data_IF_049659801405
#
_entry.id   IF_049659801405
#
_cell.length_a   1.000
_cell.length_b   1.000
_cell.length_c   1.000
_cell.angle_alpha   90.00
_cell.angle_beta   90.00
_cell.angle_gamma   90.00
#
_symmetry.space_group_name_H-M   'P 1'
#
loop_
_entity.id
_entity.type
_entity.pdbx_description
1 polymer ?
#
# COMPACT_ATOMS: atom_id res chain seq x y z
N UNK A 1 35.64 -7.53 21.14
CA UNK A 1 34.63 -6.81 21.55
C UNK A 1 34.42 -5.63 21.68
N UNK A 2 33.66 -4.37 21.36
CA UNK A 2 33.98 -3.16 22.47
C UNK A 2 33.96 -2.98 23.58
N UNK A 3 34.60 -1.83 24.96
CA UNK A 3 34.58 -2.11 26.05
C UNK A 3 33.09 -1.66 26.34
N UNK A 4 32.57 -3.13 27.16
CA UNK A 4 31.46 -2.74 27.81
C UNK A 4 30.38 -3.82 27.13
N UNK A 5 30.84 -4.38 26.45
CA UNK A 5 29.52 -5.47 26.11
C UNK A 5 30.05 -6.61 26.58
N UNK A 6 28.94 -7.14 27.17
CA UNK A 6 28.82 -8.64 27.75
C UNK A 6 29.08 -9.81 27.13
N UNK A 7 30.36 -10.67 27.33
CA UNK A 7 30.49 -12.25 26.60
C UNK A 7 30.00 -13.05 27.77
N UNK A 8 29.22 -12.73 28.78
CA UNK A 8 28.92 -13.95 29.86
C UNK A 8 27.32 -14.74 28.96
N UNK A 9 27.25 -15.67 29.18
CA UNK A 9 26.13 -16.84 28.40
C UNK A 9 26.70 -16.86 26.97
N UNK A 10 27.22 -16.59 26.28
CA UNK A 10 27.68 -17.21 24.70
C UNK A 10 29.51 -17.90 24.81
N UNK A 11 29.37 -19.16 24.60
CA UNK A 11 29.93 -19.77 23.68
C UNK A 11 31.30 -18.60 22.65
N UNK A 12 30.67 -17.96 22.19
CA UNK A 12 31.80 -17.18 21.28
C UNK A 12 30.23 -15.73 21.53
N UNK A 13 30.85 -14.78 21.51
CA UNK A 13 30.05 -13.69 21.14
C UNK A 13 29.46 -13.70 19.68
N UNK A 14 28.42 -13.35 19.43
CA UNK A 14 27.86 -13.53 17.84
C UNK A 14 28.56 -12.67 17.02
N UNK A 15 28.62 -11.36 17.82
CA UNK A 15 29.27 -10.02 17.09
C UNK A 15 30.90 -10.17 17.22
N UNK A 16 31.47 -11.32 17.71
CA UNK A 16 32.68 -11.61 18.14
C UNK A 16 33.26 -12.41 16.71
N UNK A 17 32.56 -13.53 16.74
CA UNK A 17 32.05 -14.63 15.54
C UNK A 17 32.43 -13.81 14.11
N UNK A 18 30.92 -12.74 13.96
CA UNK A 18 30.77 -12.22 12.65
C UNK A 18 32.00 -11.42 12.36
N UNK A 19 32.65 -10.53 13.08
CA UNK A 19 33.80 -9.98 12.99
C UNK A 19 35.27 -10.90 12.21
N UNK A 20 35.01 -12.13 12.94
CA UNK A 20 36.20 -13.08 12.56
C UNK A 20 35.98 -13.64 11.22
N UNK A 21 34.74 -13.80 10.61
CA UNK A 21 34.57 -13.93 8.91
C UNK A 21 34.96 -12.33 8.42
N UNK A 22 34.97 -11.61 8.56
CA UNK A 22 34.82 -10.36 7.40
C UNK A 22 36.51 -10.24 6.50
N UNK A 23 37.76 -10.75 7.34
CA UNK A 23 38.50 -10.97 6.27
C UNK A 23 38.36 -12.04 5.22
N UNK A 24 37.41 -13.34 5.20
CA UNK A 24 37.13 -13.63 3.95
C UNK A 24 36.81 -12.69 2.83
N UNK A 25 36.21 -12.01 3.30
CA UNK A 25 35.71 -10.75 1.94
C UNK A 25 37.22 -9.73 1.28
N UNK A 26 38.03 -9.84 1.96
CA UNK A 26 39.25 -9.04 1.93
C UNK A 26 40.56 -9.80 1.62
N UNK A 27 40.48 -11.31 1.73
CA UNK A 27 41.78 -12.25 1.61
C UNK A 27 41.83 -12.83 0.27
N UNK A 28 41.11 -12.70 -0.45
CA UNK A 28 40.82 -13.61 -1.80
C UNK A 28 41.08 -14.78 -1.57
N UNK A 29 40.18 -15.66 -0.67
CA UNK A 29 40.40 -16.67 -0.16
C UNK A 29 39.17 -17.67 -0.72
N UNK A 30 38.43 -16.84 -1.77
CA UNK A 30 37.59 -17.78 -2.85
C UNK A 30 37.31 -16.78 -3.83
N UNK A 31 37.00 -17.21 -5.01
CA UNK A 31 37.18 -16.62 -6.40
C UNK A 31 35.83 -15.63 -6.41
N UNK A 32 35.73 -14.35 -6.06
CA UNK A 32 34.32 -13.61 -5.75
C UNK A 32 34.67 -13.34 -7.45
N UNK A 33 33.95 -13.62 -8.34
CA UNK A 33 33.35 -12.54 -9.58
C UNK A 33 32.94 -11.06 -9.31
N UNK A 34 33.67 -10.23 -10.50
CA UNK A 34 33.62 -8.85 -9.95
C UNK A 34 31.70 -8.54 -9.98
N UNK A 35 31.49 -8.39 -8.86
CA UNK A 35 30.07 -7.51 -9.20
C UNK A 35 29.20 -8.76 -7.88
N UNK A 36 29.90 -9.72 -7.29
CA UNK A 36 28.96 -10.77 -6.34
C UNK A 36 29.70 -10.58 -5.23
N UNK A 37 28.64 -10.32 -3.90
CA UNK A 37 29.24 -10.63 -2.58
C UNK A 37 28.92 -11.94 -2.42
N UNK A 38 30.08 -12.60 -1.47
CA UNK A 38 29.45 -13.89 -0.98
C UNK A 38 29.32 -13.50 0.66
N UNK A 39 28.11 -14.60 0.74
CA UNK A 39 27.92 -14.76 2.21
C UNK A 39 27.84 -15.99 2.86
N UNK A 40 28.25 -15.80 4.50
CA UNK A 40 27.89 -17.14 4.99
C UNK A 40 26.68 -17.83 5.02
N UNK A 41 26.37 -18.78 4.32
CA UNK A 41 25.44 -19.70 4.12
C UNK A 41 25.14 -20.81 5.39
N UNK A 42 26.12 -21.80 5.42
CA UNK A 42 26.21 -22.60 5.93
C UNK A 42 27.44 -23.11 7.01
N UNK A 43 27.07 -23.42 8.65
CA UNK A 43 28.54 -24.00 8.77
C UNK A 43 28.19 -25.07 9.16
N UNK A 44 30.10 -26.26 8.70
CA UNK A 44 29.97 -27.48 8.83
C UNK A 44 31.51 -27.94 9.93
N UNK A 45 30.90 -28.77 10.75
CA UNK A 45 31.67 -29.93 11.68
C UNK A 45 32.50 -28.34 12.96
N UNK A 46 31.10 -27.52 13.59
CA UNK A 46 31.63 -26.15 14.51
C UNK A 46 32.06 -27.66 15.76
N UNK A 47 32.98 -27.17 16.33
CA UNK A 47 33.92 -27.68 17.82
C UNK A 47 33.70 -26.39 18.75
N UNK A 48 33.19 -26.09 19.94
CA UNK A 48 33.54 -25.26 20.88
C UNK A 48 34.21 -25.78 21.94
N UNK A 49 35.64 -25.68 22.30
CA UNK A 49 37.01 -25.56 23.07
C UNK A 49 36.14 -24.74 23.97
N UNK A 50 36.54 -23.54 24.22
CA UNK A 50 36.57 -22.65 25.78
C UNK A 50 35.45 -21.21 25.31
N UNK A 51 35.16 -20.79 26.12
CA UNK A 51 34.37 -19.88 26.64
C UNK A 51 34.34 -18.43 26.94
N UNK A 52 33.48 -17.71 26.89
CA UNK A 52 33.66 -16.01 27.34
C UNK A 52 35.32 -15.23 26.77
N UNK A 53 35.40 -15.52 25.39
CA UNK A 53 36.56 -14.97 24.90
C UNK A 53 36.27 -13.60 24.63
N UNK A 54 36.55 -12.29 24.89
CA UNK A 54 36.89 -11.04 24.27
C UNK A 54 37.38 -10.55 22.98
N UNK A 55 38.45 -10.95 23.10
CA UNK A 55 39.55 -10.88 21.95
C UNK A 55 39.78 -12.23 21.17
N UNK A 56 39.71 -12.30 20.06
CA UNK A 56 40.29 -13.30 19.45
C UNK A 56 40.91 -13.21 18.17
N UNK A 57 41.89 -14.27 17.78
CA UNK A 57 42.52 -14.00 16.94
C UNK A 57 42.31 -15.10 15.61
N UNK A 58 42.09 -15.06 14.14
CA UNK A 58 41.25 -15.92 13.75
C UNK A 58 42.15 -16.57 12.77
N UNK A 59 42.49 -17.96 12.14
CA UNK A 59 42.81 -18.75 11.18
C UNK A 59 42.34 -18.89 10.31
N UNK A 60 42.06 -18.33 9.04
CA UNK A 60 40.89 -18.85 8.00
C UNK A 60 41.65 -19.60 6.93
N UNK A 61 41.67 -20.69 6.56
CA UNK A 61 42.15 -21.77 5.66
C UNK A 61 41.71 -21.88 4.18
N UNK A 62 41.79 -21.75 3.22
CA UNK A 62 40.57 -22.40 1.95
C UNK A 62 40.53 -24.12 1.97
N UNK A 63 39.17 -24.62 1.73
CA UNK A 63 39.36 -26.02 1.96
C UNK A 63 38.32 -26.62 0.72
N UNK A 64 38.56 -25.58 -0.51
CA UNK A 64 38.18 -26.05 -1.97
C UNK A 64 36.30 -25.44 -1.97
N UNK A 65 35.85 -25.16 -3.31
CA UNK A 65 34.98 -24.78 -3.71
C UNK A 65 34.47 -23.31 -2.75
N UNK A 66 33.59 -22.62 -2.92
CA UNK A 66 33.06 -21.64 -2.16
C UNK A 66 33.11 -21.46 -0.37
N UNK A 67 33.86 -22.55 -0.13
CA UNK A 67 34.47 -22.80 1.59
C UNK A 67 35.30 -22.83 2.32
N UNK A 68 35.43 -22.24 3.23
CA UNK A 68 37.02 -22.00 3.96
C UNK A 68 36.85 -22.60 5.35
N UNK A 69 37.62 -22.74 6.24
CA UNK A 69 37.72 -23.66 7.43
C UNK A 69 38.44 -22.75 8.79
N UNK A 70 37.99 -22.68 9.92
CA UNK A 70 38.05 -21.24 10.83
C UNK A 70 38.50 -21.98 11.78
N UNK A 71 39.84 -21.54 12.35
CA UNK A 71 40.54 -22.04 13.50
C UNK A 71 40.41 -20.70 14.48
N UNK A 72 39.84 -20.61 15.55
CA UNK A 72 39.06 -19.32 16.63
C UNK A 72 39.87 -19.67 17.64
N UNK A 73 41.12 -18.70 18.22
CA UNK A 73 42.02 -18.56 19.53
C UNK A 73 41.95 -17.60 20.32
N UNK A 74 41.90 -17.43 21.40
CA UNK A 74 41.86 -15.72 22.40
C UNK A 74 43.28 -15.36 22.08
N UNK A 75 43.30 -14.58 23.15
CA UNK A 75 44.75 -13.71 23.22
C UNK A 75 45.94 -14.40 23.22
N UNK A 76 45.78 -15.63 24.65
CA UNK A 76 47.08 -16.30 24.56
C UNK A 76 47.25 -17.58 23.34
N UNK A 77 46.21 -17.90 22.75
CA UNK A 77 46.94 -18.92 21.50
C UNK A 77 45.56 -20.21 21.87
N UNK A 78 44.80 -19.83 22.37
CA UNK A 78 44.27 -21.20 23.27
C UNK A 78 43.15 -21.14 22.14
N UNK A 79 42.66 -22.63 21.83
CA UNK A 79 41.41 -22.65 20.89
C UNK A 79 40.21 -22.19 21.49
N UNK A 80 39.46 -21.69 20.92
CA UNK A 80 37.76 -21.08 21.33
C UNK A 80 36.89 -21.42 20.79
N UNK A 81 36.81 -21.83 19.26
CA UNK A 81 36.01 -22.38 18.23
C UNK A 81 36.81 -22.90 17.20
N UNK A 82 36.48 -23.87 16.90
CA UNK A 82 37.00 -24.62 15.23
C UNK A 82 35.71 -24.79 14.02
N UNK A 83 36.04 -24.90 12.98
CA UNK A 83 34.71 -24.84 11.60
C UNK A 83 35.56 -25.52 10.76
N UNK A 84 35.27 -26.90 10.97
CA UNK A 84 35.32 -27.56 9.66
C UNK A 84 35.10 -26.91 8.46
N UNK A 85 34.15 -26.90 7.59
CA UNK A 85 33.85 -25.44 6.42
C UNK A 85 32.98 -24.49 6.64
N UNK A 86 33.07 -23.47 6.44
CA UNK A 86 31.69 -22.31 6.33
C UNK A 86 31.98 -22.45 4.56
N UNK A 87 30.29 -22.57 4.47
CA UNK A 87 29.92 -22.67 2.84
C UNK A 87 29.44 -21.23 2.91
N UNK A 88 30.21 -20.26 1.57
CA UNK A 88 29.49 -19.19 0.98
C UNK A 88 28.39 -19.43 -0.33
N UNK A 89 27.61 -18.50 0.11
CA UNK A 89 26.69 -18.34 -1.16
C UNK A 89 27.11 -16.76 -2.19
N UNK A 90 26.88 -16.61 -3.30
CA UNK A 90 27.31 -15.51 -4.03
C UNK A 90 25.77 -14.92 -4.23
N UNK A 91 25.45 -13.44 -3.64
CA UNK A 91 24.53 -12.75 -4.34
C UNK A 91 25.14 -11.30 -5.05
N UNK A 92 24.18 -11.51 -6.12
CA UNK A 92 24.50 -10.03 -7.35
C UNK A 92 24.26 -9.17 -6.45
N UNK A 93 24.88 -7.84 -6.96
CA UNK A 93 24.59 -6.73 -6.58
C UNK A 93 23.74 -5.88 -7.55
N UNK A 94 23.32 -6.97 -8.69
CA UNK A 94 21.52 -6.51 -8.83
C UNK A 94 20.46 -6.86 -8.43
N UNK A 95 20.23 -8.22 -7.37
CA UNK A 95 19.32 -8.74 -6.55
C UNK A 95 19.15 -7.33 -5.82
N UNK A 96 20.09 -7.16 -5.00
CA UNK A 96 19.96 -5.92 -3.82
C UNK A 96 19.93 -4.40 -4.58
N UNK A 97 20.28 -4.43 -5.50
CA UNK A 97 19.81 -2.90 -6.34
C UNK A 97 18.42 -2.90 -6.63
N UNK A 98 17.94 -3.87 -7.39
CA UNK A 98 16.93 -4.14 -7.33
C UNK A 98 15.57 -3.82 -6.42
N UNK A 99 16.00 -4.06 -5.38
CA UNK A 99 15.19 -3.81 -3.60
C UNK A 99 15.17 -2.40 -3.48
N UNK A 100 16.41 -1.89 -3.66
CA UNK A 100 17.10 -0.42 -3.40
C UNK A 100 16.40 0.56 -4.49
N UNK A 101 16.64 0.73 -5.93
CA UNK A 101 16.80 1.50 -6.69
C UNK A 101 15.65 2.27 -7.40
N UNK A 102 14.71 1.87 -6.69
CA UNK A 102 12.89 2.28 -7.16
C UNK A 102 12.77 3.44 -6.26
N UNK A 103 12.86 3.44 -5.17
CA UNK A 103 11.75 4.26 -4.09
C UNK A 103 12.18 4.88 -3.14
N UNK A 104 14.12 5.54 -3.72
CA UNK A 104 14.70 6.65 -2.59
C UNK A 104 13.91 8.22 -2.93
N UNK A 105 13.29 8.14 -4.39
CA UNK A 105 12.95 9.82 -5.04
C UNK A 105 11.29 10.03 -4.38
N UNK A 106 10.33 8.32 -3.96
CA UNK A 106 9.01 9.11 -4.03
C UNK A 106 8.44 9.20 -2.63
N UNK A 107 8.00 10.12 -2.33
CA UNK A 107 7.33 10.40 -0.75
C UNK A 107 5.83 10.50 -0.93
N UNK A 108 5.06 10.33 0.00
CA UNK A 108 3.89 10.24 0.65
C UNK A 108 3.62 10.89 1.70
N UNK A 109 2.61 11.66 1.88
CA UNK A 109 2.32 12.27 3.04
C UNK A 109 0.84 11.02 4.29
N UNK A 110 1.25 10.95 5.01
CA UNK A 110 1.09 9.99 5.94
C UNK A 110 0.29 10.86 6.86
N UNK A 111 -0.86 10.85 7.42
CA UNK A 111 -1.21 11.36 8.19
C UNK A 111 -1.48 10.89 9.92
N UNK A 112 -0.43 11.19 10.43
CA UNK A 112 -0.38 11.16 12.15
C UNK A 112 -1.56 11.48 13.11
N UNK A 113 -1.76 10.75 13.94
CA UNK A 113 -2.45 10.84 14.51
C UNK A 113 -1.73 11.94 15.72
N UNK A 114 -2.53 13.12 16.12
CA UNK A 114 -2.32 14.25 16.92
C UNK A 114 -2.58 13.90 18.25
N UNK A 115 -2.27 14.50 19.42
CA UNK A 115 -2.25 14.33 20.88
C UNK A 115 -3.11 15.62 20.70
N UNK A 116 -4.33 15.87 21.76
CA UNK A 116 -5.28 17.22 21.97
C UNK A 116 -3.91 18.38 22.77
N UNK A 117 -4.28 19.39 21.84
CA UNK A 117 -3.73 20.29 23.00
C UNK A 117 -3.67 21.17 23.83
N UNK A 118 -2.71 21.10 24.71
CA UNK A 118 -2.41 21.29 26.05
C UNK A 118 -3.19 23.21 26.55
N UNK A 119 -4.07 23.38 27.27
CA UNK A 119 -4.16 25.00 27.12
C UNK A 119 -5.93 25.31 26.77
N UNK A 120 -5.89 26.13 27.04
CA UNK A 120 -7.35 27.12 26.70
C UNK A 120 -7.30 27.13 24.92
N UNK A 121 -8.26 27.05 24.29
CA UNK A 121 -8.06 27.59 22.53
C UNK A 121 -8.52 29.04 22.90
N UNK A 122 -7.92 29.53 21.60
CA UNK A 122 -8.03 30.58 21.47
C UNK A 122 -9.59 31.10 20.76
N UNK A 123 -9.94 32.84 21.62
CA UNK A 123 -10.88 33.31 21.14
C UNK A 123 -10.95 33.45 19.69
N UNK A 124 -12.30 32.69 18.80
CA UNK A 124 -12.24 32.75 17.90
C UNK A 124 -13.42 33.43 17.18
N UNK A 125 -13.11 34.48 15.93
CA UNK A 125 -14.60 34.59 15.03
C UNK A 125 -14.73 34.36 13.52
N UNK A 126 -16.22 33.55 13.63
CA UNK A 126 -16.29 33.05 12.14
C UNK A 126 -16.06 34.52 11.18
N UNK A 127 -15.75 34.12 9.77
CA UNK A 127 -16.20 35.07 8.32
C UNK A 127 -17.09 34.32 7.68
N UNK A 128 -17.93 34.45 7.69
CA UNK A 128 -18.93 34.06 5.97
C UNK A 128 -17.95 34.68 4.60
N UNK A 129 -17.40 36.30 4.95
CA UNK A 129 -16.68 37.20 3.70
C UNK A 129 -15.63 37.70 3.75
N UNK A 130 -15.30 37.91 3.07
CA UNK A 130 -14.12 39.28 3.49
C UNK A 130 -14.33 40.57 3.41
N UNK A 131 -15.77 41.04 2.86
CA UNK A 131 -16.22 42.17 3.43
C UNK A 131 -16.25 42.55 4.88
N UNK A 132 -16.19 41.18 5.93
CA UNK A 132 -16.90 41.02 7.42
C UNK A 132 -15.68 41.75 8.33
N UNK A 133 -14.37 41.79 7.75
CA UNK A 133 -13.31 42.53 7.86
C UNK A 133 -13.68 43.47 8.95
N UNK A 134 -14.01 44.48 8.27
CA UNK A 134 -13.84 45.93 8.92
C UNK A 134 -15.00 45.64 9.89
N UNK A 135 -15.98 45.24 10.01
CA UNK A 135 -16.96 44.67 10.97
C UNK A 135 -16.37 44.15 12.17
N UNK A 136 -15.56 43.20 12.28
CA UNK A 136 -14.70 42.61 13.11
C UNK A 136 -13.74 43.70 13.38
N UNK A 137 -13.01 44.33 12.78
CA UNK A 137 -12.40 45.16 13.26
C UNK A 137 -12.39 46.24 14.14
N UNK A 138 -13.81 47.12 14.08
CA UNK A 138 -14.93 47.54 14.68
C UNK A 138 -15.19 47.38 16.26
N UNK A 139 -15.28 45.67 16.58
CA UNK A 139 -15.81 44.89 17.40
C UNK A 139 -14.71 44.65 18.54
N UNK A 140 -13.43 44.51 17.81
CA UNK A 140 -11.78 44.24 18.32
C UNK A 140 -11.28 42.57 17.52
N UNK A 141 -10.04 42.64 17.20
CA UNK A 141 -9.73 42.35 16.69
C UNK A 141 -9.20 40.64 17.55
N UNK A 142 -10.21 39.71 17.00
CA UNK A 142 -9.52 38.14 17.38
C UNK A 142 -8.63 37.70 18.02
N UNK A 143 -8.28 36.44 18.48
CA UNK A 143 -6.91 36.52 18.46
C UNK A 143 -6.90 34.82 17.12
N UNK A 144 -7.99 34.54 17.13
CA UNK A 144 -8.31 33.74 15.84
C UNK A 144 -9.69 33.95 14.81
N UNK A 145 -9.31 34.07 13.35
CA UNK A 145 -10.20 33.97 12.50
C UNK A 145 -10.46 32.50 11.86
N UNK A 146 -11.48 32.54 11.26
CA UNK A 146 -11.96 31.21 10.89
C UNK A 146 -12.94 31.35 10.08
N UNK A 147 -12.89 30.90 8.73
CA UNK A 147 -13.85 30.89 7.79
C UNK A 147 -13.50 29.00 7.43
N UNK A 148 -15.33 29.20 6.31
CA UNK A 148 -15.57 27.54 6.19
C UNK A 148 -15.79 27.87 4.30
N UNK A 149 -14.63 27.14 3.58
CA UNK A 149 -15.36 26.82 2.34
C UNK A 149 -16.15 26.22 2.02
N UNK A 150 -17.61 26.99 0.77
CA UNK A 150 -18.65 26.14 0.60
C UNK A 150 -18.53 25.04 -0.06
N UNK A 151 -18.86 23.97 0.48
CA UNK A 151 -19.14 22.68 -0.24
C UNK A 151 -19.85 22.67 -1.44
N UNK A 152 -20.47 23.50 -1.74
CA UNK A 152 -21.23 23.62 -3.14
C UNK A 152 -20.93 25.01 -4.21
N UNK A 153 -19.33 25.39 -3.92
CA UNK A 153 -18.38 26.10 -4.89
C UNK A 153 -17.73 25.57 -5.66
N UNK A 154 -17.88 26.39 -6.77
CA UNK A 154 -17.49 25.41 -8.04
C UNK A 154 -15.61 25.83 -7.54
N UNK A 155 -15.01 25.22 -8.16
CA UNK A 155 -13.36 25.23 -8.21
C UNK A 155 -12.77 27.33 -8.07
N UNK A 156 -13.79 27.54 -9.24
CA UNK A 156 -13.05 29.31 -9.51
C UNK A 156 -13.58 29.55 -8.35
N UNK A 157 -14.47 29.74 -7.95
CA UNK A 157 -15.33 30.56 -7.02
C UNK A 157 -14.56 29.95 -5.51
N UNK A 158 -15.15 28.68 -4.97
CA UNK A 158 -13.68 28.53 -3.95
C UNK A 158 -12.74 28.98 -3.48
N UNK A 159 -11.70 29.12 -4.98
CA UNK A 159 -10.54 29.17 -5.37
C UNK A 159 -10.59 31.00 -5.03
N UNK A 160 -11.34 31.48 -5.70
CA UNK A 160 -11.64 33.33 -5.67
C UNK A 160 -11.89 33.81 -4.66
N UNK A 161 -12.67 33.45 -3.94
CA UNK A 161 -13.11 34.08 -2.66
C UNK A 161 -11.76 33.41 -1.73
N UNK A 162 -11.28 32.32 -1.29
CA UNK A 162 -10.06 32.25 -0.83
C UNK A 162 -9.44 33.58 -1.03
N UNK A 163 -8.68 33.63 -2.35
CA UNK A 163 -7.94 34.49 -2.20
C UNK A 163 -8.20 35.61 -2.07
N UNK A 164 -9.48 36.17 -2.44
CA UNK A 164 -9.83 37.52 -1.86
C UNK A 164 -9.50 37.93 -0.17
N UNK A 165 -9.79 36.96 0.62
CA UNK A 165 -9.83 37.01 1.80
C UNK A 165 -8.65 37.16 2.43
N UNK A 166 -7.82 36.23 1.55
CA UNK A 166 -6.46 36.36 2.03
C UNK A 166 -5.53 37.60 1.95
N UNK A 167 -5.88 37.73 0.37
CA UNK A 167 -5.22 38.95 0.23
C UNK A 167 -5.59 40.45 1.05
N UNK A 168 -7.04 40.68 1.44
CA UNK A 168 -7.48 41.77 2.22
C UNK A 168 -6.77 41.63 3.58
N UNK A 169 -6.60 40.37 4.09
CA UNK A 169 -6.24 40.45 5.34
C UNK A 169 -4.48 40.44 5.40
N UNK A 170 -3.86 40.35 4.22
CA UNK A 170 -2.18 40.64 4.10
C UNK A 170 -2.14 42.12 4.26
N UNK A 171 -2.97 42.75 3.06
CA UNK A 171 -3.35 44.18 3.12
C UNK A 171 -3.29 44.93 4.27
N UNK A 172 -4.25 44.30 5.31
CA UNK A 172 -4.42 45.34 6.51
C UNK A 172 -3.46 44.81 7.86
N UNK A 173 -2.68 45.57 7.84
CA UNK A 173 -1.58 45.82 9.02
C UNK A 173 -2.85 45.99 10.23
N UNK A 174 -4.12 46.14 10.98
CA UNK A 174 -4.78 45.52 11.78
C UNK A 174 -4.45 44.07 12.13
N UNK A 175 -4.30 42.93 11.19
CA UNK A 175 -4.52 41.66 11.61
C UNK A 175 -3.26 40.99 10.64
N UNK A 176 -2.06 41.86 11.24
CA UNK A 176 -0.62 40.98 10.78
C UNK A 176 -0.22 40.42 11.61
N UNK A 177 -0.57 40.15 13.32
CA UNK A 177 -0.61 39.14 13.94
C UNK A 177 -2.12 38.12 13.83
N UNK A 178 -2.51 38.32 13.75
CA UNK A 178 -3.98 37.41 13.80
C UNK A 178 -4.12 36.42 12.78
N UNK A 179 -4.01 35.02 12.95
CA UNK A 179 -4.08 33.31 12.00
C UNK A 179 -5.57 33.71 11.62
N UNK A 180 -5.54 33.14 10.28
CA UNK A 180 -6.88 32.59 9.99
C UNK A 180 -6.76 30.93 10.12
N UNK A 181 -7.83 30.49 9.98
CA UNK A 181 -8.01 28.99 9.51
C UNK A 181 -8.81 29.08 8.68
N UNK A 182 -8.81 28.00 7.98
CA UNK A 182 -9.64 27.74 6.91
C UNK A 182 -9.78 26.42 6.63
N UNK A 183 -11.25 26.25 7.00
CA UNK A 183 -11.80 24.31 7.27
C UNK A 183 -12.27 24.50 5.68
N UNK A 184 -12.24 22.93 5.53
CA UNK A 184 -12.64 22.52 4.15
C UNK A 184 -12.94 21.34 4.42
N UNK A 185 -14.39 20.59 3.70
CA UNK A 185 -15.07 19.18 3.49
C UNK A 185 -13.68 18.40 2.98
N UNK A 186 -13.94 17.14 3.35
CA UNK A 186 -13.48 15.82 2.90
C UNK A 186 -13.91 15.84 1.84
N UNK A 187 -13.44 14.93 0.08
CA UNK A 187 -13.90 14.71 -0.82
C UNK A 187 -14.42 15.93 -2.13
N UNK A 188 -14.66 17.06 -1.03
CA UNK A 188 -14.71 18.09 -1.94
C UNK A 188 -13.69 18.49 -2.84
N UNK A 189 -13.90 18.60 -4.25
CA UNK A 189 -12.68 18.36 -4.96
C UNK A 189 -12.28 20.05 -5.20
N UNK A 190 -13.64 21.13 -5.03
CA UNK A 190 -13.02 22.23 -5.34
C UNK A 190 -12.27 22.76 -3.70
N UNK A 191 -12.57 22.14 -2.87
CA UNK A 191 -11.66 22.45 -1.62
C UNK A 191 -10.06 22.12 -1.74
N UNK A 192 -10.18 20.81 -2.46
CA UNK A 192 -8.41 20.41 -2.77
C UNK A 192 -7.90 21.60 -3.80
N UNK A 193 -8.51 22.36 -4.77
CA UNK A 193 -7.51 23.51 -5.23
C UNK A 193 -7.36 24.38 -4.19
N UNK A 194 -8.36 24.82 -2.77
CA UNK A 194 -7.92 25.66 -2.12
C UNK A 194 -6.92 25.36 -1.17
N UNK A 195 -6.59 23.85 -0.98
CA UNK A 195 -5.18 23.56 -0.42
C UNK A 195 -4.41 23.92 -1.13
N UNK A 196 -3.93 23.88 -2.65
CA UNK A 196 -2.93 24.58 -3.01
C UNK A 196 -2.26 25.82 -2.90
N UNK A 197 -3.71 26.60 -2.94
CA UNK A 197 -3.21 28.06 -2.68
C UNK A 197 -3.11 28.46 -1.24
N UNK A 198 -3.31 27.30 -0.64
CA UNK A 198 -3.06 27.51 1.40
C UNK A 198 -1.74 27.48 1.28
N UNK A 199 -0.94 26.41 1.10
CA UNK A 199 0.55 26.20 1.10
C UNK A 199 1.23 27.21 0.49
N UNK A 200 0.73 27.74 -0.56
CA UNK A 200 1.51 28.61 -0.97
C UNK A 200 1.42 29.93 0.23
N UNK A 201 0.25 30.19 0.55
CA UNK A 201 0.56 31.59 1.68
C UNK A 201 0.81 31.18 2.96
N UNK A 202 0.78 29.60 3.18
CA UNK A 202 1.54 29.14 4.58
C UNK A 202 2.88 29.26 4.54
N UNK A 203 3.76 29.35 3.27
CA UNK A 203 5.19 29.01 2.91
C UNK A 203 5.67 30.61 2.67
N UNK A 204 4.56 31.45 2.11
CA UNK A 204 5.22 32.99 2.48
C UNK A 204 5.14 33.65 3.77
N UNK A 205 3.79 32.73 4.25
CA UNK A 205 3.69 33.86 5.42
C UNK A 205 3.88 32.68 6.78
N UNK A 206 4.67 32.41 7.72
CA UNK A 206 4.78 31.13 8.25
C UNK A 206 3.56 31.78 9.35
N UNK A 207 2.60 30.86 10.04
CA UNK A 207 2.07 30.76 11.34
C UNK A 207 1.01 31.65 11.03
N UNK A 208 0.62 32.10 10.01
CA UNK A 208 -0.52 33.08 9.82
C UNK A 208 -1.68 32.30 8.94
N UNK A 209 -1.63 31.18 8.33
CA UNK A 209 -2.82 30.42 8.28
C UNK A 209 -2.68 29.30 8.21
N UNK A 210 -4.30 28.47 8.77
CA UNK A 210 -4.43 27.07 9.17
C UNK A 210 -4.82 26.35 8.21
N UNK A 211 -5.17 25.31 7.94
CA UNK A 211 -5.87 24.35 6.72
C UNK A 211 -6.25 23.03 7.77
N UNK A 212 -7.48 23.32 7.75
CA UNK A 212 -8.39 22.16 8.80
C UNK A 212 -9.53 21.13 7.46
N UNK A 213 -8.64 19.74 7.18
CA UNK A 213 -10.05 19.39 6.52
C UNK A 213 -10.79 18.36 7.60
N UNK A 214 -12.14 18.77 7.38
CA UNK A 214 -13.25 18.07 7.98
C UNK A 214 -14.43 16.86 7.16
N UNK A 215 -14.37 15.78 8.05
CA UNK A 215 -15.71 14.82 7.46
C UNK A 215 -16.77 14.99 7.90
N UNK A 216 -17.30 16.01 8.91
CA UNK A 216 -18.43 16.84 9.39
C UNK A 216 -18.61 17.52 8.74
N UNK A 217 -20.63 17.35 8.06
CA UNK A 217 -21.08 19.02 7.72
C UNK A 217 -20.87 19.89 8.72
N UNK A 218 -21.32 19.95 10.06
CA UNK A 218 -21.22 21.29 10.77
C UNK A 218 -19.82 21.00 11.92
N UNK A 219 -18.71 21.75 11.58
CA UNK A 219 -17.74 21.38 12.69
C UNK A 219 -17.58 22.70 13.60
N UNK A 220 -17.74 22.67 14.58
CA UNK A 220 -17.88 23.82 15.79
C UNK A 220 -16.36 24.58 15.83
N UNK A 221 -16.81 25.67 15.81
CA UNK A 221 -15.92 26.68 15.84
C UNK A 221 -14.98 26.39 17.01
N UNK A 222 -15.00 26.09 18.14
CA UNK A 222 -14.19 25.92 19.06
C UNK A 222 -13.56 24.45 19.32
N UNK A 223 -13.81 23.59 18.29
CA UNK A 223 -13.03 22.40 17.72
C UNK A 223 -11.90 22.85 16.63
N UNK A 224 -12.51 23.88 15.51
CA UNK A 224 -11.26 24.50 15.16
C UNK A 224 -10.14 25.16 16.12
N UNK A 225 -10.65 26.11 16.84
CA UNK A 225 -9.92 26.65 17.66
C UNK A 225 -8.78 26.07 18.70
N UNK A 226 -9.13 24.72 18.59
CA UNK A 226 -8.45 23.46 19.28
C UNK A 226 -7.53 22.83 18.53
N UNK A 227 -8.37 22.70 17.68
CA UNK A 227 -6.79 22.20 15.98
C UNK A 227 -6.07 23.11 15.92
N UNK A 228 -6.29 24.25 16.12
CA UNK A 228 -5.08 24.96 15.60
C UNK A 228 -4.21 25.36 17.13
N UNK A 229 -4.71 25.52 17.81
CA UNK A 229 -3.70 25.53 19.10
C UNK A 229 -2.96 24.08 18.92
N UNK A 230 -3.11 23.05 18.80
CA UNK A 230 -1.98 21.98 18.35
C UNK A 230 -0.54 22.79 17.53
N UNK A 231 -0.52 24.00 16.90
CA UNK A 231 0.52 24.32 16.18
C UNK A 231 0.80 23.92 14.65
N UNK A 232 0.29 22.84 14.40
CA UNK A 232 -0.05 22.63 12.97
C UNK A 232 -0.54 22.87 12.15
N UNK A 233 0.68 23.34 10.78
CA UNK A 233 -0.73 24.53 9.75
C UNK A 233 -1.06 24.02 9.18
N UNK A 234 -1.36 22.58 8.80
CA UNK A 234 -1.97 21.29 8.27
C UNK A 234 -2.77 20.51 9.04
N UNK A 235 -4.30 20.15 9.45
CA UNK A 235 -4.91 19.11 9.99
C UNK A 235 -6.03 18.49 9.13
N UNK A 236 -6.17 17.58 9.50
CA UNK A 236 -7.31 16.62 8.93
C UNK A 236 -8.37 15.98 10.67
N UNK A 237 -9.12 16.05 10.35
CA UNK A 237 -10.11 15.38 11.28
C UNK A 237 -10.77 14.61 10.58
N UNK A 238 -10.86 13.42 11.40
CA UNK A 238 -11.44 12.69 10.87
C UNK A 238 -12.19 11.19 12.31
N UNK A 239 -13.63 11.00 12.35
CA UNK A 239 -13.80 10.00 13.59
C UNK A 239 -13.95 11.21 14.65
N UNK A 240 -13.66 12.54 14.64
CA UNK A 240 -13.23 12.96 16.21
C UNK A 240 -11.71 12.72 16.27
N UNK A 241 -10.67 12.60 15.97
CA UNK A 241 -9.51 12.54 15.83
C UNK A 241 -8.64 13.40 14.83
N UNK A 242 -7.93 14.47 15.21
CA UNK A 242 -6.80 15.03 14.89
C UNK A 242 -5.54 14.09 14.40
N UNK A 243 -5.12 14.64 13.48
CA UNK A 243 -4.25 14.13 12.28
C UNK A 243 -3.52 15.54 11.79
N UNK A 244 -2.24 15.09 11.60
CA UNK A 244 -0.78 15.74 11.24
C UNK A 244 -0.11 14.78 10.18
N UNK A 245 -0.02 16.14 8.57
CA UNK A 245 0.76 15.72 7.59
C UNK A 245 2.24 15.41 7.96
N UNK A 246 2.56 14.07 7.26
CA UNK A 246 4.17 14.13 7.38
C UNK A 246 4.31 13.38 6.33
N UNK A 247 5.45 13.77 5.39
CA UNK A 247 6.32 13.09 4.22
C UNK A 247 7.08 11.68 4.79
N UNK A 248 6.60 11.05 4.31
CA UNK A 248 7.22 9.33 4.16
C UNK A 248 7.61 9.32 3.05
N UNK A 249 8.76 7.98 2.93
CA UNK A 249 9.13 7.59 1.49
C UNK A 249 8.05 6.43 1.26
N UNK A 250 8.05 6.80 0.24
CA UNK A 250 6.78 5.79 -0.38
C UNK A 250 7.52 3.92 -0.90
N UNK A 251 7.38 3.74 0.23
CA UNK A 251 8.11 2.31 0.49
C UNK A 251 6.95 1.19 -0.12
N UNK A 252 6.74 0.31 -1.37
CA UNK A 252 5.96 -0.04 -1.61
C UNK A 252 6.34 -1.85 -0.78
N UNK A 253 5.74 -1.39 0.98
CA UNK A 253 5.93 -2.72 1.53
C UNK A 253 4.32 -3.15 1.83
N UNK A 254 3.08 -2.62 1.55
CA UNK A 254 1.98 -3.32 1.09
C UNK A 254 1.37 -3.23 -0.50
N UNK A 255 2.25 -3.51 -0.96
CA UNK A 255 1.74 -3.55 -2.46
C UNK A 255 2.32 -5.00 -2.86
N UNK A 256 1.71 -6.13 -3.92
CA UNK A 256 2.54 -7.47 -4.61
C UNK A 256 3.34 -6.37 -5.71
N UNK A 257 4.33 -6.88 -5.70
CA UNK A 257 5.09 -6.82 -6.91
C UNK A 257 4.26 -7.48 -8.20
N UNK A 258 4.48 -6.74 -9.40
CA UNK A 258 4.49 -7.31 -10.50
C UNK A 258 5.35 -8.06 -10.72
N UNK A 259 5.55 -9.14 -11.50
CA UNK A 259 6.93 -9.76 -11.81
C UNK A 259 7.43 -8.97 -13.06
N UNK A 260 8.63 -8.99 -12.70
CA UNK A 260 9.37 -7.78 -14.16
C UNK A 260 9.69 -9.08 -15.08
N UNK A 261 9.81 -8.17 -16.46
CA UNK A 261 10.22 -9.52 -17.57
C UNK A 261 9.07 -10.45 -17.83
N UNK A 262 7.69 -10.87 -17.04
CA UNK A 262 6.71 -11.73 -17.54
C UNK A 262 5.24 -10.79 -17.73
N UNK A 263 4.97 -10.44 -19.00
CA UNK A 263 4.03 -9.59 -19.27
C UNK A 263 2.24 -9.90 -18.59
N UNK A 264 2.68 -11.00 -18.32
CA UNK A 264 0.99 -12.55 -18.05
C UNK A 264 1.79 -12.87 -16.59
N UNK A 265 0.61 -13.02 -15.69
CA UNK A 265 0.86 -13.28 -14.41
C UNK A 265 -0.66 -13.38 -14.08
N UNK A 266 -1.16 -13.97 -12.78
CA UNK A 266 -2.17 -14.03 -11.85
C UNK A 266 -1.91 -13.86 -10.43
N UNK A 267 -3.16 -13.62 -9.60
CA UNK A 267 -2.67 -13.46 -8.46
C UNK A 267 -3.38 -14.27 -7.92
N UNK A 268 -2.23 -15.19 -6.93
CA UNK A 268 -2.40 -16.94 -6.62
C UNK A 268 -1.93 -17.08 -5.05
N UNK A 269 -2.32 -17.84 -4.32
CA UNK A 269 -1.96 -18.38 -3.49
C UNK A 269 -0.73 -18.76 -3.28
N UNK A 270 0.97 -18.62 -2.78
CA UNK A 270 2.11 -19.11 -2.20
C UNK A 270 1.82 -19.47 -1.24
N UNK A 271 1.94 -20.79 -0.75
CA UNK A 271 1.86 -20.97 0.94
C UNK A 271 1.08 -22.09 0.91
N UNK A 272 0.72 -22.31 2.37
CA UNK A 272 -0.15 -22.77 3.05
C UNK A 272 -0.39 -22.64 4.74
N UNK A 273 -0.37 -21.37 4.75
CA UNK A 273 -0.32 -20.38 6.39
C UNK A 273 -1.64 -20.01 6.32
N UNK A 274 -2.66 -19.94 5.81
CA UNK A 274 -3.85 -19.82 5.59
C UNK A 274 -3.95 -18.52 6.07
N UNK A 275 -3.38 -16.91 5.39
CA UNK A 275 -2.97 -15.72 5.76
C UNK A 275 -2.54 -14.40 4.48
N UNK A 276 -3.28 -13.47 4.52
CA UNK A 276 -3.22 -12.89 2.96
C UNK A 276 -2.04 -12.99 2.53
N UNK A 277 -0.72 -13.22 3.65
CA UNK A 277 0.52 -12.65 3.27
C UNK A 277 0.82 -13.89 2.21
N UNK A 278 0.33 -14.91 2.02
CA UNK A 278 0.61 -15.79 0.81
C UNK A 278 -0.07 -15.60 -0.48
N UNK A 279 -0.66 -13.89 -0.36
CA UNK A 279 -0.79 -13.79 -1.71
C UNK A 279 -0.12 -13.17 -2.39
N UNK A 280 0.42 -13.89 -3.84
CA UNK A 280 1.63 -13.60 -4.44
C UNK A 280 0.83 -13.29 -5.90
N UNK A 281 1.21 -12.13 -6.99
CA UNK A 281 1.43 -12.22 -8.32
C UNK A 281 2.57 -13.50 -8.97
N UNK A 282 1.78 -14.42 -9.55
CA UNK A 282 2.97 -16.01 -9.69
C UNK A 282 2.56 -15.10 -11.36
N UNK A 283 3.59 -15.57 -12.12
CA UNK A 283 3.61 -15.53 -13.22
C UNK A 283 3.33 -16.47 -14.57
N UNK A 284 3.00 -16.09 -15.37
CA UNK A 284 2.26 -17.42 -16.26
C UNK A 284 3.25 -16.92 -17.44
N UNK A 285 3.08 -17.99 -18.32
CA UNK A 285 3.25 -18.77 -19.66
C UNK A 285 3.09 -17.09 -20.56
N UNK A 286 3.45 -16.65 -21.67
CA UNK A 286 3.36 -15.47 -22.60
C UNK A 286 1.80 -16.31 -23.15
N UNK A 287 0.53 -15.56 -23.17
CA UNK A 287 -0.90 -15.81 -23.60
C UNK A 287 -0.86 -16.53 -25.18
N UNK A 288 0.28 -16.01 -26.13
CA UNK A 288 0.90 -15.97 -27.61
C UNK A 288 1.31 -17.34 -27.74
N UNK A 289 2.02 -17.65 -26.24
CA UNK A 289 2.89 -19.55 -26.81
C UNK A 289 1.20 -20.48 -26.53
N UNK A 290 0.26 -20.30 -26.23
CA UNK A 290 -0.57 -21.20 -25.81
C UNK A 290 -2.13 -21.26 -26.74
N UNK A 291 -1.86 -21.75 -27.89
CA UNK A 291 -3.27 -21.66 -28.68
C UNK A 291 -4.17 -21.61 -27.90
N UNK A 292 -5.56 -20.67 -27.95
CA UNK A 292 -7.30 -21.47 -27.92
C UNK A 292 -7.40 -22.50 -28.78
N UNK A 293 -8.12 -23.16 -27.23
CA UNK A 293 -9.02 -24.65 -28.06
C UNK A 293 -10.38 -24.04 -28.82
N UNK A 294 -11.29 -24.60 -29.54
CA UNK A 294 -12.36 -24.71 -30.01
C UNK A 294 -13.57 -24.33 -29.07
N UNK A 295 -14.26 -23.18 -29.16
CA UNK A 295 -14.61 -22.72 -27.97
C UNK A 295 -14.12 -21.75 -27.23
N UNK A 296 -12.95 -21.30 -27.02
CA UNK A 296 -12.21 -20.55 -26.01
C UNK A 296 -12.13 -19.53 -26.84
N UNK A 297 -12.34 -18.17 -25.57
CA UNK A 297 -11.80 -16.82 -26.15
C UNK A 297 -11.14 -16.60 -25.25
N UNK A 298 -9.85 -15.40 -25.46
CA UNK A 298 -8.84 -14.81 -24.60
C UNK A 298 -9.08 -13.42 -24.34
N UNK A 299 -9.53 -12.82 -23.54
CA UNK A 299 -9.85 -11.55 -22.79
C UNK A 299 -8.48 -10.70 -22.23
N UNK A 300 -8.18 -9.55 -22.73
CA UNK A 300 -7.42 -8.53 -21.66
C UNK A 300 -8.57 -8.30 -20.95
N UNK A 301 -8.39 -8.62 -19.69
CA UNK A 301 -9.10 -7.80 -18.30
C UNK A 301 -8.42 -6.78 -18.11
N UNK A 302 -9.67 -6.11 -17.98
CA UNK A 302 -9.86 -4.99 -17.38
C UNK A 302 -10.22 -4.61 -15.81
N UNK A 303 -11.13 -4.94 -15.22
CA UNK A 303 -11.85 -5.44 -13.90
C UNK A 303 -12.15 -6.85 -13.82
N UNK A 304 -12.17 -7.22 -12.83
CA UNK A 304 -12.32 -8.62 -11.97
C UNK A 304 -13.00 -8.24 -11.08
N UNK A 305 -13.87 -9.23 -10.23
CA UNK A 305 -15.27 -8.89 -9.51
C UNK A 305 -14.15 -10.18 -8.27
N UNK A 306 -14.51 -9.49 -7.09
CA UNK A 306 -13.90 -10.27 -5.62
C UNK A 306 -15.04 -10.86 -5.12
N UNK A 307 -14.81 -12.22 -4.92
CA UNK A 307 -16.56 -13.00 -4.63
C UNK A 307 -15.89 -13.19 -2.98
N UNK A 308 -17.10 -13.59 -2.43
CA UNK A 308 -16.54 -14.19 -0.55
C UNK A 308 -15.58 -15.65 -0.94
N UNK A 309 -16.17 -16.70 -1.65
CA UNK A 309 -14.73 -17.44 -2.72
C UNK A 309 -13.56 -16.99 -2.39
N UNK A 310 -12.93 -16.01 -2.67
CA UNK A 310 -12.01 -15.85 -3.02
C UNK A 310 -11.09 -15.90 -2.06
N UNK A 311 -11.38 -14.77 -1.25
CA UNK A 311 -11.42 -14.81 0.38
C UNK A 311 -11.00 -16.09 0.93
N UNK A 312 -12.18 -16.89 0.81
CA UNK A 312 -11.90 -18.49 1.80
C UNK A 312 -10.70 -19.19 0.91
N UNK A 313 -10.67 -18.91 -0.26
CA UNK A 313 -9.39 -19.93 -1.07
C UNK A 313 -7.69 -18.95 -0.41
N UNK A 314 -7.89 -17.74 -0.16
CA UNK A 314 -6.87 -17.29 0.35
C UNK A 314 -6.39 -17.79 1.61
N UNK A 315 -7.58 -17.94 2.69
CA UNK A 315 -7.31 -18.03 3.86
C UNK A 315 -7.14 -20.02 3.95
N UNK A 316 -7.23 -20.78 2.60
CA UNK A 316 -7.35 -21.95 2.98
C UNK A 316 -8.24 -22.69 3.77
N UNK A 317 -9.77 -21.73 3.96
CA UNK A 317 -10.92 -21.93 4.44
C UNK A 317 -11.84 -22.85 3.26
N UNK A 318 -11.57 -22.75 1.97
CA UNK A 318 -12.25 -22.92 0.98
C UNK A 318 -12.75 -24.60 0.82
N UNK A 319 -13.61 -24.82 1.03
CA UNK A 319 -14.35 -26.51 0.82
C UNK A 319 -13.67 -27.46 -0.36
N UNK A 320 -12.97 -28.64 -0.40
CA UNK A 320 -12.53 -29.25 -1.33
C UNK A 320 -11.12 -29.63 -0.70
N UNK A 321 -10.65 -29.68 0.05
CA UNK A 321 -9.16 -30.13 0.01
C UNK A 321 -8.19 -29.29 -0.44
N UNK A 322 -6.94 -30.09 -0.70
CA UNK A 322 -5.92 -29.12 -1.72
C UNK A 322 -5.50 -28.75 -2.60
N UNK A 323 -7.08 -29.08 -3.21
CA UNK A 323 -7.00 -28.52 -5.03
C UNK A 323 -8.37 -27.53 -4.95
N UNK A 324 -7.92 -27.00 -4.36
CA UNK A 324 -8.41 -25.52 -3.91
C UNK A 324 -8.25 -24.57 -5.69
N UNK A 325 -9.95 -23.74 -6.45
CA UNK A 325 -9.61 -23.33 -7.28
C UNK A 325 -9.15 -22.36 -7.28
N UNK A 326 -8.98 -22.07 -8.67
CA UNK A 326 -7.79 -20.44 -8.82
C UNK A 326 -8.85 -19.18 -8.15
N UNK A 327 -8.25 -18.39 -7.39
CA UNK A 327 -8.53 -16.61 -7.55
C UNK A 327 -9.40 -16.45 -8.17
N UNK A 328 -10.34 -15.54 -8.32
CA UNK A 328 -10.74 -15.12 -9.53
C UNK A 328 -11.80 -15.87 -10.85
N UNK A 329 -12.89 -15.72 -10.97
CA UNK A 329 -14.19 -16.70 -11.26
C UNK A 329 -14.91 -15.30 -12.15
N UNK A 330 -14.91 -14.26 -12.22
CA UNK A 330 -16.25 -13.24 -13.25
C UNK A 330 -14.59 -11.67 -13.51
N UNK A 331 -14.84 -11.46 -14.62
CA UNK A 331 -14.19 -10.44 -15.26
C UNK A 331 -14.86 -9.36 -16.45
N UNK A 332 -14.42 -8.19 -16.86
CA UNK A 332 -14.54 -7.49 -17.63
C UNK A 332 -13.77 -7.15 -18.28
N UNK A 333 -13.69 -7.24 -19.55
CA UNK A 333 -12.48 -6.96 -20.69
C UNK A 333 -13.18 -6.76 -21.98
N UNK A 334 -11.79 -6.62 -22.83
CA UNK A 334 -11.63 -7.28 -24.29
C UNK A 334 -11.35 -8.26 -25.14
N UNK A 335 -11.81 -8.46 -25.97
CA UNK A 335 -11.54 -10.05 -26.54
C UNK A 335 -10.49 -9.25 -27.28
N UNK A 336 -9.23 -10.79 -27.14
CA UNK A 336 -8.13 -10.16 -27.98
C UNK A 336 -7.89 -11.26 -29.01
N UNK A 337 -9.00 -12.30 -28.74
CA UNK A 337 -7.85 -14.15 -29.72
C UNK A 337 -9.60 -14.37 -29.60
N UNK A 338 -9.97 -15.47 -30.22
CA UNK A 338 -11.04 -16.53 -30.07
C UNK A 338 -10.84 -17.55 -31.12
N UNK A 339 -11.12 -18.94 -30.41
CA UNK A 339 -10.21 -19.98 -30.74
C UNK A 339 -11.44 -20.43 -31.90
N UNK A 340 -10.95 -21.64 -32.37
CA UNK A 340 -11.76 -22.16 -33.49
C UNK A 340 -13.40 -22.41 -33.18
N UNK A 341 -14.02 -21.72 -33.92
CA UNK A 341 -15.69 -22.54 -33.28
C UNK A 341 -16.95 -21.67 -32.92
N UNK A 342 -16.01 -20.31 -32.28
CA UNK A 342 -16.71 -19.45 -32.09
C UNK A 342 -17.51 -18.21 -32.62
N UNK A 343 -18.56 -18.23 -32.67
CA UNK A 343 -19.56 -17.73 -33.73
C UNK A 343 -19.76 -16.33 -33.73
N UNK A 344 -19.84 -15.76 -32.23
CA UNK A 344 -20.37 -13.99 -32.33
C UNK A 344 -19.76 -13.50 -31.21
N UNK A 345 -18.12 -13.60 -31.02
CA UNK A 345 -17.35 -12.81 -30.44
C UNK A 345 -15.99 -12.60 -31.35
N UNK A 346 -15.58 -11.54 -31.27
CA UNK A 346 -14.58 -10.85 -32.12
C UNK A 346 -13.86 -9.93 -31.25
N UNK A 347 -12.44 -10.24 -31.87
CA UNK A 347 -11.54 -9.52 -31.28
C UNK A 347 -11.86 -7.55 -31.38
N UNK A 348 -11.70 -7.00 -30.15
CA UNK A 348 -12.36 -5.85 -29.80
C UNK A 348 -13.64 -5.55 -29.64
N UNK A 349 -14.48 -6.67 -29.03
CA UNK A 349 -15.47 -6.64 -28.45
C UNK A 349 -15.72 -6.67 -27.22
N UNK A 350 -16.08 -5.58 -26.38
CA UNK A 350 -16.30 -5.51 -25.06
C UNK A 350 -16.74 -6.51 -24.24
N UNK A 351 -16.78 -7.08 -23.46
CA UNK A 351 -16.99 -8.39 -22.80
C UNK A 351 -17.38 -8.60 -21.74
N UNK A 352 -18.16 -8.83 -20.71
CA UNK A 352 -17.73 -9.36 -19.07
C UNK A 352 -18.59 -10.80 -19.18
N UNK A 353 -18.57 -11.48 -17.93
CA UNK A 353 -19.23 -13.20 -17.55
C UNK A 353 -18.21 -13.96 -16.50
N UNK A 354 -18.27 -14.97 -16.56
CA UNK A 354 -17.51 -16.18 -15.89
C UNK A 354 -16.25 -16.60 -16.57
N UNK A 355 -14.55 -16.29 -16.00
CA UNK A 355 -13.44 -15.98 -16.11
C UNK A 355 -12.79 -16.56 -14.58
N UNK A 356 -12.57 -17.99 -15.38
CA UNK A 356 -12.05 -18.60 -14.21
C UNK A 356 -10.48 -17.74 -14.37
N UNK A 357 -9.73 -17.77 -13.22
CA UNK A 357 -8.22 -17.43 -12.96
C UNK A 357 -8.34 -16.16 -13.67
N UNK A 358 -9.63 -15.34 -13.26
CA UNK A 358 -9.22 -13.93 -14.07
C UNK A 358 -8.78 -12.48 -13.56
N UNK A 359 -8.20 -12.84 -12.40
CA UNK A 359 -6.86 -11.35 -11.87
C UNK A 359 -6.32 -11.67 -12.20
N UNK A 360 -5.47 -11.43 -13.50
CA UNK A 360 -4.57 -11.37 -14.00
C UNK A 360 -4.95 -10.10 -15.49
N UNK A 361 -3.30 -9.77 -16.55
CA UNK A 361 -3.92 -9.33 -17.38
C UNK A 361 -4.31 -9.60 -18.61
N UNK A 362 -4.73 -11.07 -18.32
CA UNK A 362 -5.56 -11.75 -19.47
C UNK A 362 -5.89 -13.30 -18.72
N UNK A 363 -7.18 -13.27 -19.21
CA UNK A 363 -7.83 -14.62 -18.97
C UNK A 363 -8.37 -15.04 -20.24
N UNK A 364 -9.28 -16.93 -19.93
CA UNK A 364 -9.30 -17.79 -20.94
C UNK A 364 -10.75 -17.83 -20.54
N UNK A 365 -12.26 -18.25 -21.19
CA UNK A 365 -13.07 -19.10 -20.95
C UNK A 365 -13.90 -19.02 -22.15
N UNK A 366 -14.95 -19.79 -22.08
CA UNK A 366 -15.51 -20.33 -22.98
C UNK A 366 -16.82 -19.70 -23.71
N UNK A 367 -16.32 -19.10 -24.90
CA UNK A 367 -17.75 -17.74 -25.21
C UNK A 367 -19.16 -18.36 -24.39
N UNK A 368 -19.46 -19.41 -24.25
CA UNK A 368 -20.86 -19.30 -23.96
C UNK A 368 -21.24 -18.35 -22.42
N UNK A 369 -19.84 -18.36 -21.52
CA UNK A 369 -19.62 -17.83 -20.27
C UNK A 369 -19.62 -16.29 -20.10
N UNK A 370 -19.85 -15.94 -21.77
CA UNK A 370 -19.38 -14.48 -21.79
C UNK A 370 -20.54 -13.70 -22.45
N UNK A 371 -20.66 -12.14 -21.75
CA UNK A 371 -21.87 -11.48 -23.06
C UNK A 371 -21.04 -10.32 -23.15
N UNK A 372 -22.07 -9.89 -24.20
CA UNK A 372 -21.32 -8.30 -24.75
C UNK A 372 -21.71 -7.26 -23.35
N UNK A 373 -20.82 -6.03 -23.38
CA UNK A 373 -20.72 -5.39 -22.22
C UNK A 373 -21.79 -4.27 -22.99
N UNK A 374 -22.69 -4.11 -21.71
CA UNK A 374 -23.99 -3.27 -22.13
C UNK A 374 -23.30 -1.52 -22.67
N UNK A 375 -24.10 -0.74 -23.22
CA UNK A 375 -23.83 0.43 -23.39
C UNK A 375 -24.12 1.30 -22.44
N UNK A 376 -22.71 2.36 -22.20
CA UNK A 376 -23.28 3.37 -20.76
C UNK A 376 -22.52 2.16 -19.68
N UNK A 377 -22.17 1.26 -19.83
CA UNK A 377 -21.20 0.69 -18.33
C UNK A 377 -19.67 0.44 -18.31
N UNK A 378 -19.63 0.62 -17.51
CA UNK A 378 -17.85 0.75 -16.92
C UNK A 378 -17.79 -1.19 -16.70
N UNK A 379 -16.55 -1.16 -16.73
CA UNK A 379 -15.92 -2.55 -16.70
C UNK A 379 -15.93 -3.23 -15.60
N UNK A 380 -15.90 -1.98 -14.21
CA UNK A 380 -16.23 -2.38 -13.12
C UNK A 380 -17.18 -2.63 -12.65
N UNK A 381 -18.52 -2.01 -12.71
CA UNK A 381 -19.52 -2.24 -12.67
C UNK A 381 -20.18 -3.57 -13.78
N UNK A 382 -19.74 -4.29 -14.64
CA UNK A 382 -19.84 -5.33 -15.07
C UNK A 382 -19.24 -6.52 -14.48
N UNK A 383 -17.97 -6.32 -14.09
CA UNK A 383 -16.89 -7.08 -13.54
C UNK A 383 -17.75 -7.48 -12.17
N UNK A 384 -18.49 -6.67 -11.44
CA UNK A 384 -19.30 -6.90 -10.01
C UNK A 384 -20.30 -7.53 -10.27
N UNK A 385 -21.15 -8.31 -11.77
CA UNK A 385 -22.72 -8.47 -11.88
C UNK A 385 -22.43 -10.32 -12.10
N UNK A 386 -21.29 -10.75 -12.69
CA UNK A 386 -21.96 -12.00 -13.10
C UNK A 386 -22.21 -13.10 -11.90
N UNK A 387 -21.62 -13.32 -10.78
CA UNK A 387 -21.60 -13.97 -9.84
C UNK A 387 -22.36 -13.84 -9.40
N UNK A 388 -22.66 -12.93 -8.68
CA UNK A 388 -23.92 -12.09 -7.68
C UNK A 388 -25.42 -12.35 -8.55
N UNK A 389 -25.32 -12.16 -9.27
CA UNK A 389 -27.01 -12.11 -10.00
C UNK A 389 -26.76 -13.28 -10.97
N UNK A 390 -26.13 -14.12 -11.50
CA UNK A 390 -26.60 -15.22 -12.16
C UNK A 390 -26.56 -16.73 -10.51
N UNK A 391 -26.29 -16.21 -9.79
CA UNK A 391 -26.37 -17.08 -8.25
C UNK A 391 -27.80 -16.63 -7.91
N UNK A 392 -28.28 -15.48 -7.75
CA UNK A 392 -29.47 -14.88 -7.49
C UNK A 392 -30.49 -15.16 -8.71
N UNK A 393 -30.12 -15.19 -9.56
CA UNK A 393 -31.47 -15.79 -10.40
C UNK A 393 -31.76 -16.91 -10.41
N UNK A 394 -30.31 -17.77 -10.62
CA UNK A 394 -30.74 -19.57 -10.27
C UNK A 394 -31.26 -20.01 -9.37
N UNK A 395 -30.70 -19.41 -8.20
CA UNK A 395 -31.63 -19.47 -6.83
C UNK A 395 -32.86 -19.30 -6.72
N UNK A 396 -33.15 -17.69 -7.17
CA UNK A 396 -34.91 -17.42 -7.23
C UNK A 396 -35.89 -17.91 -8.29
N UNK A 397 -34.84 -17.56 -9.47
CA UNK A 397 -35.78 -18.07 -10.78
C UNK A 397 -35.89 -19.46 -11.05
N UNK A 398 -34.98 -20.22 -11.14
CA UNK A 398 -34.43 -21.58 -11.92
C UNK A 398 -34.91 -22.67 -10.50
N UNK A 399 -34.75 -22.24 -9.38
CA UNK A 399 -34.55 -23.73 -8.62
C UNK A 399 -35.85 -23.54 -7.65
N UNK A 400 -36.02 -22.09 -7.14
CA UNK A 400 -36.93 -21.77 -6.46
C UNK A 400 -38.48 -21.73 -7.06
N UNK A 401 -38.52 -20.82 -8.63
CA UNK A 401 -39.31 -20.68 -9.03
C UNK A 401 -40.79 -19.46 -8.01
N UNK A 402 -40.13 -18.77 -7.60
CA UNK A 402 -40.15 -17.37 -6.59
C UNK A 402 -41.18 -16.55 -7.53
N UNK A 403 -42.51 -16.26 -7.37
CA UNK A 403 -43.46 -15.83 -7.68
C UNK A 403 -44.27 -14.25 -7.04
N UNK A 404 -44.49 -13.45 -7.84
CA UNK A 404 -45.64 -12.07 -7.22
C UNK A 404 -46.52 -12.48 -5.98
N UNK A 405 -46.09 -12.15 -4.95
CA UNK A 405 -46.40 -12.07 -3.59
C UNK A 405 -46.20 -13.23 -3.16
N UNK A 406 -44.65 -14.41 -2.83
CA UNK A 406 -44.09 -15.26 -2.27
C UNK A 406 -43.31 -13.97 -1.18
N UNK A 407 -43.05 -14.72 -0.07
CA UNK A 407 -41.91 -14.02 1.12
C UNK A 407 -40.90 -14.93 0.66
N UNK A 408 -39.84 -14.21 0.89
CA UNK A 408 -38.06 -14.49 0.46
C UNK A 408 -37.85 -14.00 1.81
N UNK A 409 -36.79 -15.09 2.48
CA UNK A 409 -35.81 -14.40 3.61
C UNK A 409 -34.22 -14.41 2.96
N UNK A 410 -33.64 -13.19 2.45
CA UNK A 410 -32.45 -13.26 2.60
C UNK A 410 -31.54 -12.71 3.58
N UNK A 411 -30.50 -13.53 3.54
CA UNK A 411 -29.47 -13.26 4.94
C UNK A 411 -28.73 -12.47 3.94
N UNK A 412 -27.94 -11.47 4.80
CA UNK A 412 -26.71 -10.56 4.45
C UNK A 412 -27.28 -10.05 3.44
N UNK A 413 -27.72 -8.97 3.03
CA UNK A 413 -28.80 -8.18 2.24
C UNK A 413 -27.98 -6.88 1.84
N UNK A 414 -26.78 -6.93 2.62
CA UNK A 414 -25.92 -5.28 2.22
C UNK A 414 -24.60 -6.09 1.46
N UNK A 415 -24.57 -7.49 0.89
CA UNK A 415 -23.59 -8.36 0.22
C UNK A 415 -23.93 -8.59 -1.09
N UNK A 416 -22.72 -8.75 -1.72
CA UNK A 416 -23.29 -8.59 -3.21
C UNK A 416 -24.29 -9.50 -3.65
N UNK A 417 -24.88 -10.47 -3.34
CA UNK A 417 -25.58 -11.28 -3.82
C UNK A 417 -26.91 -11.34 -3.26
N UNK A 418 -26.85 -10.57 -1.82
CA UNK A 418 -28.10 -10.25 -0.85
C UNK A 418 -28.80 -9.14 -1.15
N UNK A 419 -28.15 -8.01 -2.48
CA UNK A 419 -28.17 -6.97 -2.71
C UNK A 419 -29.12 -7.19 -3.77
#
# INVERSE_FOLDING_TARGET
LPDGVDAAGFGVHPALLDAALHPIGLGGLVDAHKGVTLLPFSFGGVELHASGASVVRVRLTPVGGDSVSLLVADAAGEPVVSVKALTLRPVSAEALRASSAGHDSLYRIDWVPLAAAEGPAPAAVVLGAASELDDVAARGIPELLVTYVDPAADVRRAVGDTLVLLQRLLGDTRYDTTPLAVVTRAGALAHTAVWGLLRTAQTENPGRFFLLETDQDLYDVAEVASAVATGENQLRSAEGQLFGPRLARAVSVDTLPVPSGAPNWRLAVRGGTGTLEDLVLAPLPDPADEPLRPGEVRVAVRAAGLNFRDILIALGMYPGGGDAPAIGNEAAGVVVETGPGVPDLLPGDRVFGLLPDSIGPVARTDHRFLARLPEGWSYETAAATPVAFLTAWMGLVELAGVRAGDAVLVHAGAGGVGM
#
